data_IF_708425880367
#
_entry.id   IF_708425880367
#
_cell.length_a   1.000
_cell.length_b   1.000
_cell.length_c   1.000
_cell.angle_alpha   90.00
_cell.angle_beta   90.00
_cell.angle_gamma   90.00
#
_symmetry.space_group_name_H-M   'P 1'
#
loop_
_entity.id
_entity.type
_entity.pdbx_description
1 polymer ?
#
# COMPACT_ATOMS: atom_id res chain seq x y z
N UNK A 1 12.73 4.10 -2.88
CA UNK A 1 12.96 2.28 -2.48
C UNK A 1 12.71 1.29 -3.18
N UNK A 2 13.10 0.55 -4.53
CA UNK A 2 12.57 -1.16 -4.54
C UNK A 2 12.80 -1.63 -3.52
N UNK A 3 11.44 -2.86 -3.43
CA UNK A 3 10.70 -3.80 -2.29
C UNK A 3 11.61 -4.93 -1.71
N UNK A 4 12.59 -5.25 -1.12
CA UNK A 4 13.52 -6.27 -0.36
C UNK A 4 12.68 -7.33 -0.52
N UNK A 5 11.12 -7.39 -1.17
CA UNK A 5 10.87 -8.73 -1.06
C UNK A 5 8.95 -8.96 -0.79
N UNK A 6 8.18 -9.53 -1.35
CA UNK A 6 7.07 -9.43 -0.91
C UNK A 6 6.23 -9.15 0.44
N UNK A 7 6.77 -9.58 1.50
CA UNK A 7 6.27 -9.27 2.89
C UNK A 7 6.93 -7.95 3.35
N UNK A 8 7.03 -7.04 2.47
CA UNK A 8 7.91 -6.23 3.12
C UNK A 8 6.60 -5.18 3.52
N UNK A 9 6.77 -4.43 4.77
CA UNK A 9 6.06 -3.60 5.44
C UNK A 9 5.94 -2.34 4.80
N UNK A 10 4.26 -2.25 4.65
CA UNK A 10 4.08 -0.58 3.92
C UNK A 10 3.64 -0.01 4.90
N UNK A 11 4.11 1.48 4.60
CA UNK A 11 3.97 2.85 5.82
C UNK A 11 2.80 3.71 4.96
N UNK A 12 2.25 4.73 5.72
CA UNK A 12 2.00 5.91 4.71
C UNK A 12 2.59 6.70 4.62
N UNK A 13 2.36 6.96 3.26
CA UNK A 13 3.44 8.10 2.47
C UNK A 13 4.27 7.02 1.54
N UNK A 14 4.32 5.52 1.54
CA UNK A 14 4.77 5.03 0.39
C UNK A 14 3.40 4.76 -0.90
N UNK A 15 4.43 4.56 -2.67
CA UNK A 15 3.87 4.81 -3.53
C UNK A 15 3.94 3.83 -3.92
N UNK A 16 3.12 2.78 -4.60
CA UNK A 16 2.98 1.67 -4.39
C UNK A 16 2.32 1.50 -6.11
N UNK A 17 2.76 0.54 -6.89
CA UNK A 17 2.21 0.92 -8.62
C UNK A 17 1.44 -1.02 -8.21
N UNK A 18 0.27 -0.73 -8.99
CA UNK A 18 -0.54 -1.50 -9.15
C UNK A 18 -0.98 -1.77 -10.63
N UNK A 19 -0.57 -3.24 -10.96
CA UNK A 19 -1.19 -3.43 -13.01
C UNK A 19 -2.57 -3.56 -12.54
N UNK A 20 -2.37 -2.36 -14.05
CA UNK A 20 -4.06 -1.82 -14.77
C UNK A 20 -4.64 -0.67 -13.77
N UNK A 21 -4.02 -0.05 -12.39
CA UNK A 21 -4.41 1.17 -11.97
C UNK A 21 -3.18 2.38 -11.66
N UNK A 22 -2.11 1.77 -12.32
CA UNK A 22 -1.22 2.74 -12.48
C UNK A 22 -0.27 3.21 -10.35
N UNK A 23 0.48 4.40 -10.40
CA UNK A 23 0.89 4.42 -9.60
C UNK A 23 -0.30 5.12 -8.47
N UNK A 24 0.00 4.66 -7.25
CA UNK A 24 -1.00 5.21 -6.02
C UNK A 24 0.21 5.82 -4.89
N UNK A 25 -0.33 6.26 -3.67
CA UNK A 25 0.17 6.82 -2.63
C UNK A 25 -0.55 6.09 -1.54
N UNK A 26 -0.34 5.66 -0.64
CA UNK A 26 -0.65 4.76 0.78
C UNK A 26 -1.14 6.00 1.60
N UNK A 27 -2.27 7.00 1.72
CA UNK A 27 -2.82 8.05 2.42
C UNK A 27 -2.94 7.60 3.76
N UNK A 28 -3.80 6.39 4.30
CA UNK A 28 -3.39 6.11 5.31
C UNK A 28 -3.16 4.69 5.72
N UNK A 29 -2.49 3.82 6.57
CA UNK A 29 -3.04 2.52 7.36
C UNK A 29 -4.33 2.37 7.48
N UNK A 30 -5.29 1.50 8.05
CA UNK A 30 -6.09 0.96 8.42
C UNK A 30 -6.27 0.07 9.06
N UNK A 31 -7.63 -0.50 9.68
CA UNK A 31 -7.23 -1.42 10.88
C UNK A 31 -7.13 -2.77 10.06
N UNK A 32 -7.18 -3.82 11.00
CA UNK A 32 -6.41 -4.86 10.75
C UNK A 32 -7.71 -6.25 10.69
N UNK A 33 -7.79 -7.04 9.45
CA UNK A 33 -8.65 -7.92 8.84
C UNK A 33 -8.84 -9.07 10.41
N UNK A 34 -9.33 -9.60 9.95
CA UNK A 34 -9.81 -11.18 11.05
C UNK A 34 -8.19 -11.77 11.19
N UNK A 35 -7.72 -12.02 9.98
CA UNK A 35 -6.34 -13.08 9.60
C UNK A 35 -5.24 -12.17 9.29
N UNK A 36 -5.09 -11.08 9.90
CA UNK A 36 -3.75 -10.57 10.53
C UNK A 36 -3.52 -9.16 9.43
N UNK A 37 -3.95 -9.18 7.95
CA UNK A 37 -4.06 -8.26 7.22
C UNK A 37 -4.13 -6.76 6.93
N UNK A 38 -3.34 -5.78 7.51
CA UNK A 38 -3.92 -4.75 6.97
C UNK A 38 -4.10 -3.86 6.24
N UNK A 39 -5.10 -3.43 6.54
CA UNK A 39 -5.79 -2.23 5.60
C UNK A 39 -5.10 -1.37 5.19
N UNK A 40 -5.52 -0.33 3.86
CA UNK A 40 -4.56 0.51 3.52
C UNK A 40 -5.11 1.48 2.70
N UNK A 41 -5.79 2.62 2.48
CA UNK A 41 -6.15 3.16 1.93
C UNK A 41 -5.44 3.99 0.55
N UNK A 42 -5.47 4.06 -0.12
CA UNK A 42 -4.98 4.31 -1.48
C UNK A 42 -5.25 5.54 -2.35
N UNK A 43 -4.57 6.45 -2.58
CA UNK A 43 -4.67 8.07 -3.78
C UNK A 43 -4.73 7.81 -4.55
N UNK A 44 -4.74 8.04 -5.84
CA UNK A 44 -4.65 7.83 -7.28
C UNK A 44 -3.80 8.93 -7.75
N UNK A 45 -2.73 9.23 -8.20
CA UNK A 45 -2.28 10.28 -8.98
C UNK A 45 -2.81 10.94 -9.82
N UNK A 46 -4.22 11.24 -10.06
CA UNK A 46 -4.70 11.75 -11.46
C UNK A 46 -3.94 12.88 -12.24
#
# INVERSE_FOLDING_TARGET
QPAKGASQEVKEGDVISMRGRGRMKVEAITGTSRKGRIGVYLKRFM
#
